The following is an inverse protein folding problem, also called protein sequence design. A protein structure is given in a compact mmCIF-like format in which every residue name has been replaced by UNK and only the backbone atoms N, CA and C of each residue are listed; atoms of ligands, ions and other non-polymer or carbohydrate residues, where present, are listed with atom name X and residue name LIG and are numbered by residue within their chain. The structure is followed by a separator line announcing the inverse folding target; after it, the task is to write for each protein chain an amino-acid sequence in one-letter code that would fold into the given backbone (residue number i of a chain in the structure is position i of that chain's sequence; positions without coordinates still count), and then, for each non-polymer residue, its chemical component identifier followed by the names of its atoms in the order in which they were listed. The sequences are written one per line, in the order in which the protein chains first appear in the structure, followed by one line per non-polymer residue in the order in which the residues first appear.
data_IF_514895533832
#
_entry.id   IF_514895533832
#
_cell.length_a   1.000
_cell.length_b   1.000
_cell.length_c   1.000
_cell.angle_alpha   90.00
_cell.angle_beta   90.00
_cell.angle_gamma   90.00
#
_symmetry.space_group_name_H-M   'P 1'
#
loop_
_entity.id
_entity.type
_entity.pdbx_description
1 polymer ?
#
# COMPACT_ATOMS: atom_id res chain seq x y z
N UNK A 1 12.36 39.57 -17.00
CA UNK A 1 11.33 38.34 -16.11
C UNK A 1 10.31 39.10 -15.19
N UNK A 2 8.80 39.15 -15.54
CA UNK A 2 8.03 39.78 -14.89
C UNK A 2 7.51 39.15 -13.66
N UNK A 3 7.38 39.51 -12.71
CA UNK A 3 7.09 39.09 -11.37
C UNK A 3 5.74 38.11 -11.69
N UNK A 4 5.02 38.79 -12.18
CA UNK A 4 3.80 38.43 -12.35
C UNK A 4 3.86 36.57 -13.45
N UNK A 5 4.76 36.66 -14.51
CA UNK A 5 4.62 35.40 -15.78
C UNK A 5 5.44 34.75 -14.57
N UNK A 6 6.31 34.19 -12.97
CA UNK A 6 7.13 33.75 -12.44
C UNK A 6 5.99 33.06 -11.27
N UNK A 7 5.15 34.03 -11.15
CA UNK A 7 3.91 33.35 -10.22
C UNK A 7 2.88 32.73 -10.77
N UNK A 8 2.72 32.79 -12.35
CA UNK A 8 1.52 32.18 -12.94
C UNK A 8 2.10 30.85 -13.60
N UNK A 9 3.76 30.14 -13.72
CA UNK A 9 3.84 29.35 -13.79
C UNK A 9 4.74 28.81 -12.79
N UNK A 10 4.41 29.10 -11.44
CA UNK A 10 5.16 28.16 -10.49
C UNK A 10 3.31 27.65 -10.05
N UNK A 11 2.70 28.93 -10.24
CA UNK A 11 1.39 28.24 -9.85
C UNK A 11 0.50 27.00 -10.90
N UNK A 12 0.45 27.10 -11.97
CA UNK A 12 0.76 26.02 -12.80
C UNK A 12 1.61 24.43 -12.79
N UNK A 13 2.73 24.87 -12.13
CA UNK A 13 3.63 23.40 -11.98
C UNK A 13 3.61 22.82 -10.54
N UNK A 14 2.89 23.78 -9.58
CA UNK A 14 2.21 23.46 -7.91
C UNK A 14 0.98 22.59 -7.98
N UNK A 15 -0.31 22.80 -9.02
CA UNK A 15 -1.30 22.46 -8.83
C UNK A 15 -1.15 21.06 -9.37
N UNK A 16 -0.50 20.44 -10.25
CA UNK A 16 -0.26 19.10 -10.77
C UNK A 16 0.26 18.21 -9.79
N UNK A 17 1.39 18.69 -9.27
CA UNK A 17 2.05 17.94 -7.71
C UNK A 17 0.85 17.46 -6.86
N UNK A 18 -0.30 18.57 -6.59
CA UNK A 18 -1.05 18.20 -5.30
C UNK A 18 -2.75 17.86 -5.96
N UNK A 19 -2.72 16.81 -6.74
CA UNK A 19 -3.65 15.84 -6.88
C UNK A 19 -3.90 15.27 -5.29
N UNK A 20 -4.77 15.38 -5.01
CA UNK A 20 -5.10 14.98 -3.30
C UNK A 20 -4.61 13.21 -3.25
N UNK A 21 -3.30 13.00 -2.58
CA UNK A 21 -2.69 11.60 -2.08
C UNK A 21 -3.87 12.01 -0.92
N UNK A 22 -4.82 11.22 -0.98
CA UNK A 22 -5.68 11.22 0.20
C UNK A 22 -5.15 10.33 1.39
N UNK A 23 -5.10 10.79 2.60
CA UNK A 23 -4.52 9.84 3.76
C UNK A 23 -5.22 8.92 4.12
N UNK A 24 -4.12 7.88 3.48
CA UNK A 24 -4.33 6.56 3.94
C UNK A 24 -3.89 5.76 2.95
N UNK A 25 -4.16 6.25 1.80
CA UNK A 25 -3.47 5.48 0.54
C UNK A 25 -2.45 6.32 0.50
N UNK A 26 -1.70 5.05 -0.05
CA UNK A 26 -0.06 5.50 -0.10
C UNK A 26 -0.25 6.06 -1.83
N UNK A 27 0.80 6.40 -2.90
CA UNK A 27 0.70 6.71 -3.99
C UNK A 27 0.60 5.53 -4.77
N UNK A 28 -0.75 5.13 -4.60
CA UNK A 28 -1.34 4.16 -5.69
C UNK A 28 -1.50 4.92 -7.34
N UNK A 29 -1.53 4.07 -8.17
CA UNK A 29 -1.94 4.64 -9.70
C UNK A 29 -3.14 4.36 -9.84
N UNK A 30 -4.33 4.90 -10.26
CA UNK A 30 -5.74 4.77 -10.46
C UNK A 30 -5.25 3.69 -11.66
N UNK A 31 -6.22 2.43 -11.31
CA UNK A 31 -6.59 1.69 -12.46
C UNK A 31 -7.74 1.16 -12.51
N UNK A 32 -8.64 0.59 -13.35
CA UNK A 32 -9.97 -0.14 -14.37
C UNK A 32 -9.95 -0.96 -12.78
N UNK A 33 -11.59 -1.32 -12.67
CA UNK A 33 -11.70 -2.81 -11.37
C UNK A 33 -11.11 -3.90 -12.31
N UNK A 34 -10.96 -4.38 -13.57
CA UNK A 34 -10.56 -5.12 -13.92
C UNK A 34 -9.24 -5.61 -13.77
N UNK A 35 -8.36 -4.66 -13.60
CA UNK A 35 -6.59 -4.85 -13.42
C UNK A 35 -6.50 -5.27 -11.91
N UNK A 36 -7.23 -5.56 -10.70
CA UNK A 36 -7.69 -6.06 -9.40
C UNK A 36 -7.42 -7.47 -9.64
N UNK A 37 -8.28 -7.87 -10.80
CA UNK A 37 -8.43 -9.43 -11.18
C UNK A 37 -7.39 -9.83 -11.79
N UNK A 38 -5.89 -9.28 -12.80
CA UNK A 38 -5.15 -9.49 -13.05
C UNK A 38 -4.11 -10.64 -12.11
N UNK A 39 -3.18 -11.25 -12.71
CA UNK A 39 -2.54 -11.88 -11.65
C UNK A 39 -1.27 -11.27 -11.80
N UNK A 40 -0.46 -11.29 -10.54
CA UNK A 40 0.49 -10.84 -10.25
C UNK A 40 1.44 -11.49 -11.01
N UNK A 41 3.11 -11.41 -10.48
CA UNK A 41 3.66 -11.74 -11.19
C UNK A 41 3.95 -13.66 -10.47
N UNK A 42 4.08 -14.61 -10.82
CA UNK A 42 4.41 -15.71 -10.03
C UNK A 42 5.68 -16.00 -9.51
N UNK A 43 5.85 -16.80 -8.69
CA UNK A 43 6.94 -17.31 -7.28
C UNK A 43 7.76 -17.60 -7.94
N UNK A 44 7.87 -18.05 -9.29
CA UNK A 44 9.39 -18.32 -9.93
C UNK A 44 9.94 -16.92 -10.30
N UNK A 45 8.97 -15.91 -10.52
CA UNK A 45 9.59 -15.07 -11.45
C UNK A 45 10.22 -13.37 -10.10
N UNK A 46 8.85 -13.75 -8.99
CA UNK A 46 9.26 -13.05 -7.92
C UNK A 46 10.99 -13.53 -7.32
N UNK A 47 11.12 -14.77 -7.60
CA UNK A 47 12.42 -14.98 -6.75
C UNK A 47 13.79 -15.17 -7.62
N UNK A 48 13.71 -15.37 -8.83
CA UNK A 48 14.48 -14.73 -10.05
C UNK A 48 14.93 -13.04 -9.50
N UNK A 49 14.03 -12.08 -9.54
CA UNK A 49 13.86 -10.87 -9.52
C UNK A 49 14.56 -10.66 -7.98
N UNK A 50 14.42 -11.50 -6.65
CA UNK A 50 14.92 -11.03 -5.68
C UNK A 50 16.57 -11.59 -5.66
N UNK A 51 16.33 -12.70 -6.04
CA UNK A 51 18.34 -13.16 -6.28
C UNK A 51 18.76 -12.61 -7.06
N UNK A 52 18.42 -11.53 -8.29
CA UNK A 52 19.16 -10.45 -8.75
C UNK A 52 19.92 -9.42 -7.63
N UNK A 53 18.63 -9.01 -7.18
CA UNK A 53 19.10 -8.03 -6.24
C UNK A 53 20.16 -8.47 -4.76
N UNK A 54 20.06 -9.96 -4.09
CA UNK A 54 20.03 -9.99 -3.27
C UNK A 54 21.80 -10.56 -3.70
N UNK A 55 22.05 -11.09 -5.24
CA UNK A 55 23.04 -11.06 -5.46
C UNK A 55 24.33 -9.86 -5.83
N UNK A 56 23.66 -9.23 -6.35
CA UNK A 56 24.19 -7.66 -6.42
C UNK A 56 24.19 -7.13 -5.13
N UNK A 57 23.96 -7.29 -4.27
CA UNK A 57 23.85 -6.70 -2.38
C UNK A 57 25.12 -7.71 -2.00
N UNK A 58 25.31 -8.79 -2.20
CA UNK A 58 26.00 -9.71 -1.76
C UNK A 58 27.52 -8.85 -2.34
N UNK A 59 28.02 -9.15 -3.33
CA UNK A 59 28.70 -8.82 -4.59
C UNK A 59 29.09 -8.02 -4.42
N UNK A 60 28.25 -6.30 -3.96
CA UNK A 60 28.63 -5.42 -3.37
C UNK A 60 29.21 -4.74 -1.96
N UNK A 61 29.48 -6.21 -1.56
CA UNK A 61 29.72 -6.21 0.22
C UNK A 61 28.89 -5.93 1.16
N UNK A 62 28.02 -6.56 0.87
CA UNK A 62 26.84 -6.54 2.03
C UNK A 62 26.73 -7.71 2.93
N UNK A 63 26.85 -8.14 4.18
CA UNK A 63 26.42 -8.79 5.31
C UNK A 63 25.82 -9.21 5.22
N UNK A 64 24.56 -8.91 5.22
CA UNK A 64 22.75 -8.96 5.00
C UNK A 64 22.35 -8.17 4.15
N UNK A 65 21.43 -8.60 3.55
CA UNK A 65 20.10 -8.46 2.43
C UNK A 65 19.13 -8.99 2.46
N UNK A 66 18.01 -8.02 2.71
CA UNK A 66 16.57 -8.42 2.34
C UNK A 66 15.82 -7.79 0.99
N UNK A 67 15.15 -8.18 0.41
CA UNK A 67 13.95 -7.85 -0.53
C UNK A 67 12.69 -7.96 -0.46
N UNK A 68 11.92 -7.18 -0.43
CA UNK A 68 10.25 -6.93 -0.64
C UNK A 68 10.08 -6.67 -1.83
N UNK A 69 9.03 -7.52 -2.62
CA UNK A 69 8.41 -7.20 -3.81
C UNK A 69 7.04 -7.45 -3.53
N UNK A 70 6.56 -6.02 -3.69
CA UNK A 70 5.24 -5.85 -3.45
C UNK A 70 4.60 -5.40 -4.52
N UNK A 71 2.90 -5.98 -4.64
CA UNK A 71 1.61 -5.54 -5.43
C UNK A 71 0.81 -5.51 -4.32
N UNK A 72 0.01 -4.18 -4.12
CA UNK A 72 -0.83 -3.43 -3.36
C UNK A 72 -1.95 -3.19 -4.28
N UNK A 73 -2.64 -3.90 -4.07
CA UNK A 73 -4.52 -3.80 -5.18
C UNK A 73 -5.50 -2.96 -3.89
N UNK A 74 -5.97 -1.80 -4.39
CA UNK A 74 -6.95 -1.31 -3.71
C UNK A 74 -8.49 -1.06 -4.34
N UNK A 75 -9.58 -1.31 -3.50
CA UNK A 75 -10.67 -0.96 -3.96
C UNK A 75 -11.64 0.33 -2.47
N UNK A 76 -11.46 1.44 -3.40
CA UNK A 76 -12.84 1.76 -1.82
C UNK A 76 -14.03 2.56 -2.93
N UNK A 77 -14.92 2.52 -1.99
CA UNK A 77 -16.30 2.68 -2.36
C UNK A 77 -16.92 3.68 -1.35
N UNK A 78 -17.25 5.24 -1.58
CA UNK A 78 -17.83 5.80 -0.56
C UNK A 78 -19.34 6.55 -1.00
N UNK A 79 -19.93 6.55 0.07
CA UNK A 79 -21.60 6.47 0.33
C UNK A 79 -21.91 7.84 0.99
N UNK A 80 -22.86 9.11 0.50
CA UNK A 80 -23.42 9.54 1.57
C UNK A 80 -24.95 9.64 1.20
N UNK A 81 -25.80 9.17 2.32
CA UNK A 81 -26.94 9.66 2.59
C UNK A 81 -27.67 8.66 1.08
N UNK A 82 -28.42 8.72 0.16
CA UNK A 82 -28.51 8.52 -1.15
C UNK A 82 -27.59 8.15 -2.08
N UNK A 83 -26.38 9.07 -2.16
CA UNK A 83 -25.75 9.14 -3.12
C UNK A 83 -24.20 8.09 -2.83
N UNK A 84 -24.06 7.77 -4.43
CA UNK A 84 -22.47 7.36 -4.62
C UNK A 84 -21.85 8.75 -4.54
N UNK A 85 -20.74 8.83 -3.62
CA UNK A 85 -19.81 10.01 -3.76
C UNK A 85 -18.28 9.39 -4.65
N UNK A 86 -18.21 8.56 -4.27
CA UNK A 86 -16.53 7.95 -5.01
C UNK A 86 -16.36 6.57 -5.10
N UNK A 87 -15.85 5.98 -6.03
CA UNK A 87 -15.28 4.05 -6.16
C UNK A 87 -13.85 4.70 -7.11
N UNK A 88 -13.00 4.13 -6.35
CA UNK A 88 -11.88 4.44 -6.85
C UNK A 88 -10.77 3.17 -6.70
N UNK A 89 -10.39 2.82 -7.61
CA UNK A 89 -9.59 1.34 -7.76
C UNK A 89 -7.61 1.85 -7.73
N UNK A 90 -6.96 1.72 -6.72
CA UNK A 90 -6.01 1.96 -7.35
C UNK A 90 -4.66 0.43 -6.84
N UNK A 91 -3.40 0.16 -7.63
CA UNK A 91 -2.39 -0.27 -8.26
C UNK A 91 -1.29 0.09 -7.32
N UNK A 92 -0.82 -0.17 -6.65
CA UNK A 92 1.18 0.46 -6.57
C UNK A 92 1.56 -1.09 -6.50
N UNK A 93 3.23 -1.25 -7.30
CA UNK A 93 3.82 -2.11 -7.95
C UNK A 93 5.21 -1.26 -8.06
N UNK A 94 5.85 -2.64 -6.79
CA UNK A 94 7.99 -1.92 -6.39
C UNK A 94 8.55 -2.80 -5.74
N UNK A 95 9.52 -2.94 -5.81
CA UNK A 95 10.36 -4.11 -4.76
C UNK A 95 10.98 -2.66 -3.61
N UNK A 96 11.53 -2.63 -2.65
CA UNK A 96 12.10 -1.97 -1.11
C UNK A 96 13.52 -3.38 -0.73
N UNK A 97 14.35 -2.65 -1.17
CA UNK A 97 15.52 -3.57 -0.84
C UNK A 97 16.29 -3.11 0.35
N UNK A 98 16.90 -3.62 1.64
CA UNK A 98 17.80 -3.15 2.98
C UNK A 98 18.85 -4.06 2.90
N UNK A 99 19.76 -3.54 3.06
CA UNK A 99 21.07 -3.89 3.20
C UNK A 99 21.74 -3.78 4.35
N UNK A 100 22.62 -4.60 5.40
CA UNK A 100 23.46 -4.40 5.95
C UNK A 100 24.96 -4.18 5.45
N UNK A 101 25.72 -2.91 5.11
CA UNK A 101 27.46 -3.29 5.07
C UNK A 101 27.70 -2.44 5.75
N UNK A 102 29.12 -2.51 6.06
CA UNK A 102 29.95 -2.30 7.04
C UNK A 102 29.61 -2.01 8.07
N UNK A 103 28.63 -2.91 8.56
CA UNK A 103 28.15 -2.85 9.91
C UNK A 103 26.91 -1.86 10.28
N UNK A 104 26.51 -1.09 8.83
CA UNK A 104 25.72 -0.07 8.84
C UNK A 104 24.38 -0.40 7.91
N UNK A 105 22.92 0.38 8.31
CA UNK A 105 21.77 0.01 7.33
C UNK A 105 21.75 0.89 6.32
N UNK A 106 21.62 0.33 4.95
CA UNK A 106 20.98 1.13 3.73
C UNK A 106 19.79 0.48 3.22
N UNK A 107 19.10 1.48 2.77
CA UNK A 107 17.63 1.24 1.86
C UNK A 107 17.39 2.18 1.00
N UNK A 108 17.15 1.53 -0.35
CA UNK A 108 16.69 1.78 -1.65
C UNK A 108 15.12 1.41 -2.33
N UNK A 109 14.70 1.85 -2.82
CA UNK A 109 13.38 1.15 -3.89
C UNK A 109 12.79 1.28 -5.09
N UNK A 110 12.39 0.59 -5.37
CA UNK A 110 11.87 1.19 -7.22
C UNK A 110 10.66 0.71 -7.58
N UNK A 111 9.99 1.19 -8.44
CA UNK A 111 9.02 0.34 -8.58
C UNK A 111 9.05 0.20 -10.55
N UNK A 112 10.43 0.01 -10.70
CA UNK A 112 11.14 -0.53 -12.11
C UNK A 112 11.17 -1.88 -11.75
N UNK A 113 10.38 -2.80 -11.66
CA UNK A 113 10.84 -4.46 -11.03
C UNK A 113 11.19 -4.95 -12.24
N UNK A 114 12.61 -4.53 -12.72
CA UNK A 114 13.40 -5.37 -13.79
C UNK A 114 14.73 -6.38 -13.09
N UNK A 115 15.32 -6.80 -13.58
CA UNK A 115 16.34 -7.89 -12.81
C UNK A 115 17.36 -6.81 -12.85
N UNK A 116 17.73 -5.96 -13.78
CA UNK A 116 18.57 -5.22 -13.97
C UNK A 116 18.44 -3.58 -13.13
N UNK A 117 17.57 -3.28 -12.85
CA UNK A 117 16.57 -2.73 -11.55
C UNK A 117 17.35 -2.75 -10.43
N UNK A 118 15.99 -3.83 -9.74
CA UNK A 118 16.56 -4.44 -8.49
C UNK A 118 18.07 -4.52 -8.56
N UNK A 119 19.08 -5.19 -9.29
CA UNK A 119 20.36 -4.74 -8.84
C UNK A 119 20.86 -3.66 -9.10
N UNK A 120 20.30 -2.56 -9.42
CA UNK A 120 20.64 -1.63 -9.52
C UNK A 120 20.33 -0.67 -7.96
N UNK A 121 19.12 -1.30 -8.03
CA UNK A 121 18.41 -0.67 -6.31
C UNK A 121 19.45 -1.54 -5.28
N UNK A 122 20.04 -2.52 -5.02
CA UNK A 122 20.56 -3.39 -4.39
C UNK A 122 22.01 -2.36 -4.50
N UNK A 123 22.50 -2.48 -5.86
CA UNK A 123 24.06 -1.46 -4.67
C UNK A 123 23.54 -0.25 -4.66
N UNK A 124 22.59 0.59 -4.85
CA UNK A 124 22.39 2.17 -4.51
C UNK A 124 22.22 1.95 -2.59
N UNK A 125 21.92 1.02 -1.86
CA UNK A 125 21.36 0.47 -0.48
C UNK A 125 22.60 0.72 0.13
N UNK A 126 23.38 -0.52 -0.61
CA UNK A 126 24.68 -0.88 -0.56
C UNK A 126 25.78 0.85 -0.19
N UNK A 127 25.82 1.83 -1.20
CA UNK A 127 26.34 2.40 -1.27
C UNK A 127 25.81 3.31 -0.17
N UNK A 128 24.78 3.54 0.01
CA UNK A 128 23.90 4.19 1.13
C UNK A 128 24.45 3.77 2.47
N UNK A 129 24.64 2.72 2.75
CA UNK A 129 24.94 1.90 4.10
C UNK A 129 26.20 2.27 4.19
N UNK A 130 27.41 2.20 3.72
CA UNK A 130 28.64 2.68 3.46
C UNK A 130 28.69 3.80 4.05
N UNK A 131 28.18 4.70 3.41
CA UNK A 131 28.12 6.25 3.31
C UNK A 131 27.99 6.49 4.96
N UNK A 132 27.17 5.94 5.73
CA UNK A 132 26.63 6.74 6.79
C UNK A 132 27.17 5.59 8.04
N UNK A 133 27.43 4.24 7.57
CA UNK A 133 28.87 4.10 8.31
C UNK A 133 30.32 4.76 9.05
N UNK A 134 30.25 5.78 8.08
CA UNK A 134 31.23 7.05 8.79
C UNK A 134 30.74 7.63 9.97
N UNK A 135 29.80 7.61 10.67
CA UNK A 135 28.92 8.24 11.29
C UNK A 135 28.29 7.66 12.48
N UNK A 136 28.36 6.07 12.06
CA UNK A 136 27.92 4.82 13.33
C UNK A 136 28.78 4.57 14.06
N UNK A 137 28.55 4.69 15.07
CA UNK A 137 29.08 4.82 16.71
C UNK A 137 29.36 3.34 17.01
N UNK A 138 28.24 2.33 16.80
CA UNK A 138 28.40 1.04 16.87
C UNK A 138 27.86 -0.14 16.16
N UNK A 139 28.28 -1.51 15.39
CA UNK A 139 27.72 -2.05 14.50
C UNK A 139 26.16 -2.74 14.65
N UNK A 140 25.67 -2.49 13.35
CA UNK A 140 24.49 -3.27 13.44
C UNK A 140 24.72 -4.58 13.85
N UNK A 141 24.11 -5.44 14.87
CA UNK A 141 24.54 -6.99 14.72
C UNK A 141 22.81 -7.64 14.99
N UNK A 142 22.92 -8.71 13.85
CA UNK A 142 20.81 -9.42 14.20
C UNK A 142 21.30 -10.28 14.91
N UNK A 143 20.11 -10.68 15.76
CA UNK A 143 19.72 -11.69 16.20
C UNK A 143 20.75 -13.24 15.17
N UNK A 144 20.99 -14.02 15.47
CA UNK A 144 21.37 -15.49 15.48
C UNK A 144 19.81 -16.20 14.51
N UNK A 145 19.53 -16.56 13.41
CA UNK A 145 18.13 -16.82 12.79
C UNK A 145 18.74 -17.41 11.92
N UNK A 146 17.98 -18.60 11.92
CA UNK A 146 17.94 -19.76 10.52
C UNK A 146 16.85 -18.98 9.41
N UNK A 147 17.38 -18.71 8.15
CA UNK A 147 16.25 -18.63 7.18
C UNK A 147 15.10 -19.94 7.13
N UNK A 148 13.91 -19.24 6.70
CA UNK A 148 12.92 -20.14 6.67
C UNK A 148 12.56 -21.03 5.25
N UNK A 149 13.38 -21.05 4.63
CA UNK A 149 13.53 -21.42 3.18
C UNK A 149 12.17 -20.92 2.39
N UNK A 150 11.51 -21.71 1.63
CA UNK A 150 10.25 -21.23 0.84
C UNK A 150 9.07 -21.51 1.41
N UNK A 151 8.56 -20.63 1.47
CA UNK A 151 7.44 -20.34 2.13
C UNK A 151 6.06 -19.79 1.70
N UNK A 152 4.89 -20.20 1.36
CA UNK A 152 3.72 -19.35 1.17
C UNK A 152 2.74 -19.59 1.96
N UNK A 153 1.94 -18.17 2.34
CA UNK A 153 0.57 -18.02 3.23
C UNK A 153 -0.62 -17.23 2.09
N UNK A 154 -1.41 -17.59 2.44
CA UNK A 154 -2.49 -16.72 1.54
C UNK A 154 -3.97 -16.83 3.11
N UNK A 155 -4.80 -15.50 2.81
CA UNK A 155 -5.72 -15.71 3.64
C UNK A 155 -7.08 -16.52 3.42
N UNK A 156 -7.34 -17.03 4.26
CA UNK A 156 -8.42 -18.35 3.96
C UNK A 156 -10.09 -17.43 3.58
N UNK A 157 -10.07 -16.71 2.12
CA UNK A 157 -10.82 -16.20 1.96
C UNK A 157 -12.12 -17.34 1.59
N UNK A 158 -13.18 -17.16 1.22
CA UNK A 158 -14.18 -17.64 0.31
C UNK A 158 -14.61 -17.22 -0.58
N UNK A 159 -14.65 -15.67 -0.79
CA UNK A 159 -14.86 -15.13 -1.77
C UNK A 159 -13.91 -14.15 -2.07
N UNK A 160 -13.36 -13.62 -3.19
CA UNK A 160 -12.41 -12.16 -3.45
C UNK A 160 -13.37 -11.40 -3.61
N UNK A 161 -12.74 -10.37 -2.54
CA UNK A 161 -13.75 -8.70 -2.60
C UNK A 161 -13.74 -8.28 -3.66
N UNK A 162 -12.76 -8.23 -4.39
CA UNK A 162 -13.01 -7.69 -5.93
C UNK A 162 -13.39 -7.95 -7.00
N UNK A 163 -13.83 -9.41 -6.94
CA UNK A 163 -14.69 -10.47 -7.68
C UNK A 163 -15.88 -10.20 -7.41
N UNK A 164 -16.54 -9.74 -6.47
CA UNK A 164 -18.21 -8.95 -6.02
C UNK A 164 -18.25 -7.60 -6.76
N UNK A 165 -19.86 -7.23 -7.73
CA UNK A 165 -19.27 -6.39 -8.87
C UNK A 165 -19.77 -5.18 -7.74
N UNK A 166 -19.34 -3.90 -8.23
CA UNK A 166 -19.42 -2.70 -7.38
C UNK A 166 -20.70 -2.68 -7.25
N UNK A 167 -21.84 -2.46 -8.37
CA UNK A 167 -23.18 -2.92 -7.74
C UNK A 167 -23.37 -3.12 -6.40
N UNK A 168 -23.09 -4.47 -6.60
CA UNK A 168 -23.35 -4.93 -5.27
C UNK A 168 -23.37 -4.48 -3.79
N UNK A 169 -21.83 -3.70 -4.07
CA UNK A 169 -20.77 -3.05 -2.49
C UNK A 169 -21.89 -2.10 -2.58
N UNK A 170 -22.18 -0.80 -3.61
CA UNK A 170 -22.82 0.14 -3.67
C UNK A 170 -24.14 0.10 -3.07
N UNK A 171 -24.76 -1.00 -3.48
CA UNK A 171 -26.60 -1.62 -3.01
C UNK A 171 -26.33 -1.52 -1.87
N UNK A 172 -25.29 -2.73 -0.96
CA UNK A 172 -25.05 -2.57 0.56
C UNK A 172 -24.93 -1.54 1.30
N UNK A 173 -24.09 -0.55 0.60
CA UNK A 173 -23.87 0.82 1.45
C UNK A 173 -25.05 1.37 1.15
N UNK A 174 -25.64 1.23 0.44
CA UNK A 174 -26.96 2.32 0.17
C UNK A 174 -28.23 2.17 1.25
N UNK A 175 -28.44 0.84 1.22
CA UNK A 175 -29.20 0.29 2.33
C UNK A 175 -29.07 0.49 3.54
N UNK A 176 -27.42 0.56 3.90
CA UNK A 176 -27.06 0.57 5.48
C UNK A 176 -27.59 2.02 5.98
N UNK A 177 -27.32 3.19 4.61
CA UNK A 177 -27.41 4.58 4.88
C UNK A 177 -29.80 4.21 4.99
N UNK A 178 -30.04 3.86 4.27
CA UNK A 178 -31.33 3.96 4.08
C UNK A 178 -31.87 3.74 5.36
N UNK A 179 -31.36 2.19 6.22
CA UNK A 179 -31.84 1.93 7.07
C UNK A 179 -31.61 2.75 8.65
N UNK A 180 -30.39 3.54 8.78
CA UNK A 180 -30.33 4.29 8.92
C UNK A 180 -31.40 5.71 9.02
N UNK A 181 -31.66 6.12 7.99
CA UNK A 181 -32.34 7.43 8.13
C UNK A 181 -33.47 7.32 8.54
N UNK A 182 -34.22 5.77 8.25
CA UNK A 182 -35.55 4.96 8.52
C UNK A 182 -35.63 5.33 9.96
N UNK A 183 -34.59 5.29 11.03
CA UNK A 183 -34.58 5.49 12.16
C UNK A 183 -34.20 6.62 12.68
N UNK A 184 -34.33 7.81 11.88
CA UNK A 184 -33.75 9.24 12.72
C UNK A 184 -32.77 9.60 12.34
N UNK A 185 -31.81 9.16 11.08
CA UNK A 185 -30.42 9.48 11.29
C UNK A 185 -30.79 10.87 10.43
N UNK A 186 -30.41 12.26 10.67
CA UNK A 186 -29.93 13.01 9.65
C UNK A 186 -28.94 13.17 8.65
N UNK A 187 -27.65 12.59 9.22
CA UNK A 187 -26.84 12.82 7.87
C UNK A 187 -26.42 10.95 8.35
N UNK A 188 -25.79 10.70 7.20
CA UNK A 188 -25.19 9.48 6.88
C UNK A 188 -24.60 9.13 6.10
N UNK A 189 -23.15 8.82 6.72
CA UNK A 189 -21.96 7.94 5.55
C UNK A 189 -21.43 6.52 5.84
N UNK A 190 -21.14 5.99 4.15
CA UNK A 190 -20.87 4.51 4.54
C UNK A 190 -19.90 4.29 3.53
N UNK A 191 -18.70 3.37 3.79
CA UNK A 191 -17.27 3.36 2.65
C UNK A 191 -17.33 1.53 3.29
N UNK A 192 -16.38 1.12 2.07
CA UNK A 192 -16.35 0.19 1.79
C UNK A 192 -14.53 0.02 1.53
N UNK A 193 -13.93 -0.59 2.15
CA UNK A 193 -12.20 -0.37 1.92
C UNK A 193 -11.71 -1.53 1.64
N UNK A 194 -10.89 -2.55 0.51
CA UNK A 194 -10.47 -3.49 0.20
C UNK A 194 -9.53 -3.32 0.23
N UNK A 195 -8.59 -4.27 0.01
CA UNK A 195 -7.12 -4.68 0.02
C UNK A 195 -6.76 -5.98 -0.19
N UNK A 196 -6.10 -6.09 -1.21
CA UNK A 196 -5.06 -6.98 -1.63
C UNK A 196 -3.68 -7.05 -2.03
N UNK A 197 -3.02 -7.57 -0.69
CA UNK A 197 -1.67 -7.10 -0.51
C UNK A 197 -0.66 -8.73 -1.04
N UNK A 198 -0.05 -8.37 -2.08
CA UNK A 198 1.03 -9.77 -2.75
C UNK A 198 2.00 -9.32 -2.17
N UNK A 199 2.78 -9.85 -1.22
CA UNK A 199 3.93 -9.46 -0.66
C UNK A 199 5.12 -11.41 -1.06
N UNK A 200 6.03 -10.63 -1.46
CA UNK A 200 7.33 -11.59 -1.80
C UNK A 200 8.64 -11.00 -0.88
N UNK A 201 8.69 -11.78 0.02
CA UNK A 201 10.22 -11.13 0.87
C UNK A 201 11.28 -12.60 0.84
N UNK A 202 12.69 -11.99 0.54
CA UNK A 202 13.68 -12.71 0.39
C UNK A 202 14.85 -12.30 0.88
N UNK A 203 15.35 -12.97 2.09
CA UNK A 203 16.97 -12.66 2.26
C UNK A 203 17.95 -13.52 2.62
N UNK A 204 19.41 -12.69 2.74
CA UNK A 204 20.66 -13.38 2.38
C UNK A 204 20.56 -14.59 3.35
N UNK A 205 19.86 -14.40 4.41
CA UNK A 205 19.89 -15.84 5.35
C UNK A 205 18.88 -17.18 4.33
N UNK A 206 18.17 -17.16 3.71
CA UNK A 206 18.15 -18.16 3.28
C UNK A 206 16.20 -17.89 3.47
N UNK A 207 15.60 -17.16 3.22
CA UNK A 207 14.26 -17.46 3.67
C UNK A 207 13.50 -16.46 2.47
N UNK A 208 12.33 -17.02 1.98
CA UNK A 208 11.51 -16.97 0.37
C UNK A 208 10.57 -17.09 0.91
N UNK A 209 9.85 -15.76 1.73
CA UNK A 209 8.09 -16.07 1.67
C UNK A 209 7.00 -15.34 0.72
N UNK A 210 6.26 -16.22 -0.28
CA UNK A 210 5.13 -15.30 -0.66
C UNK A 210 3.90 -15.17 -0.10
N UNK A 211 3.51 -14.39 0.03
CA UNK A 211 2.46 -13.66 0.79
C UNK A 211 1.29 -13.13 -0.01
N UNK A 212 -0.10 -13.66 0.32
CA UNK A 212 -1.32 -12.77 -0.33
C UNK A 212 -2.31 -13.02 0.89
N UNK A 213 -2.35 -11.52 0.83
CA UNK A 213 -3.14 -10.51 1.99
C UNK A 213 -4.45 -10.21 1.34
N UNK A 214 -5.90 -10.41 2.25
CA UNK A 214 -6.95 -9.89 2.04
C UNK A 214 -7.35 -9.20 2.96
N UNK A 215 -7.64 -7.90 2.65
CA UNK A 215 -8.49 -7.19 3.79
C UNK A 215 -9.69 -6.77 3.43
N UNK A 216 -11.07 -6.60 4.45
CA UNK A 216 -12.04 -5.78 3.89
C UNK A 216 -12.03 -5.00 5.23
N UNK A 217 -12.52 -3.49 4.99
CA UNK A 217 -12.99 -2.89 5.87
C UNK A 217 -14.64 -2.13 5.68
N UNK A 218 -15.61 -2.84 5.42
CA UNK A 218 -16.72 -1.71 6.00
C UNK A 218 -16.79 -0.60 7.31
N UNK A 219 -17.20 0.46 6.59
CA UNK A 219 -17.59 1.48 7.68
C UNK A 219 -18.63 2.27 8.00
N UNK A 220 -19.11 3.23 8.59
CA UNK A 220 -20.03 3.93 8.72
C UNK A 220 -19.93 5.40 9.59
N UNK A 221 -20.49 6.23 9.51
CA UNK A 221 -21.08 7.26 10.45
C UNK A 221 -22.35 7.93 10.39
N UNK A 222 -23.39 8.05 11.37
CA UNK A 222 -24.23 8.05 11.42
C UNK A 222 -24.48 9.47 12.40
N UNK A 223 -25.94 10.52 11.97
CA UNK A 223 -25.31 11.88 12.98
C UNK A 223 -26.83 11.68 13.24
N UNK A 224 -26.98 12.15 13.82
CA UNK A 224 -28.67 12.63 14.68
C UNK A 224 -28.61 13.89 15.10
N UNK A 225 -29.65 15.18 14.44
CA UNK A 225 -29.68 16.28 14.64
C UNK A 225 -31.08 16.98 15.75
N UNK A 226 -31.01 16.61 16.61
CA UNK A 226 -32.25 17.21 17.43
C UNK A 226 -32.23 18.86 17.94
N UNK A 227 -33.29 18.77 16.80
CA UNK A 227 -32.97 20.78 16.31
C UNK A 227 -33.76 21.92 16.81
N UNK A 228 -34.65 20.96 18.10
CA UNK A 228 -35.19 21.60 18.94
C UNK A 228 -34.41 21.96 20.68
N UNK A 229 -33.59 21.25 20.59
CA UNK A 229 -32.53 20.93 21.85
C UNK A 229 -31.00 21.99 21.23
N UNK A 230 -31.38 21.93 19.78
CA UNK A 230 -29.61 22.38 19.17
C UNK A 230 -29.04 21.56 19.41
N UNK A 231 -29.29 20.47 19.78
CA UNK A 231 -27.98 19.63 19.86
C UNK A 231 -27.57 18.16 18.27
N UNK A 232 -26.33 17.47 18.32
CA UNK A 232 -26.36 16.91 17.50
C UNK A 232 -25.41 15.33 18.32
N UNK A 233 -25.88 13.89 18.03
CA UNK A 233 -25.00 12.91 18.44
C UNK A 233 -24.56 12.44 16.76
N UNK A 234 -23.32 11.82 16.99
CA UNK A 234 -22.47 11.14 16.11
C UNK A 234 -21.88 9.95 16.52
N UNK A 235 -22.11 8.89 15.99
CA UNK A 235 -21.64 7.17 16.05
C UNK A 235 -21.05 6.79 15.04
N UNK A 236 -19.63 6.37 14.96
CA UNK A 236 -19.23 5.76 14.30
C UNK A 236 -19.61 4.18 14.19
N UNK A 237 -19.11 3.05 13.05
CA UNK A 237 -19.10 1.76 13.16
C UNK A 237 -18.19 1.18 14.32
N UNK A 238 -18.40 0.10 14.47
CA UNK A 238 -17.88 -0.61 15.55
C UNK A 238 -16.51 -1.39 14.82
N UNK A 239 -16.67 -1.59 13.45
CA UNK A 239 -15.26 -2.14 12.73
C UNK A 239 -14.04 -1.37 12.79
N UNK A 240 -13.06 -1.89 13.33
CA UNK A 240 -11.46 -2.06 13.27
C UNK A 240 -10.70 -2.07 11.90
N UNK A 241 -9.82 -0.86 11.13
CA UNK A 241 -9.43 -1.55 10.01
C UNK A 241 -8.57 -3.02 9.82
#
# INVERSE_FOLDING_TARGET
MNRRDFTALTGLGAGALLLPAFPGLGSSLPVDAARLLEPGLDVIQKKRLADAALNAAKSAGATYADVRIGRYLNQSVFTREKQVQNIASGESFGAGIRVIANGTWGFAATNDVTDASLARTAQQAVAMARANARIQKEPVQLAPQKGYGEVSWKTPIVRNAFEVPVKEKVDLLLAANAAAAANGASFMSSSLFQINEQKYFASTDGSYIDQDIHRIWPTFSVTVVDRAAGKFKTRDALSAP
#
